data_IF_748085747826
#
_entry.id   IF_748085747826
#
_cell.length_a   1.000
_cell.length_b   1.000
_cell.length_c   1.000
_cell.angle_alpha   90.00
_cell.angle_beta   90.00
_cell.angle_gamma   90.00
#
_symmetry.space_group_name_H-M   'P 1'
#
loop_
_entity.id
_entity.type
_entity.pdbx_description
1 polymer ?
#
# COMPACT_ATOMS: atom_id res chain seq x y z
N UNK A 1 3.84 8.51 -21.80
CA UNK A 1 2.33 8.11 -22.21
C UNK A 1 2.31 6.60 -21.96
N UNK A 2 1.02 6.28 -20.91
CA UNK A 2 1.00 4.88 -20.11
C UNK A 2 0.05 4.16 -21.56
N UNK A 3 0.61 2.76 -21.00
CA UNK A 3 0.03 1.90 -22.06
C UNK A 3 -1.30 1.57 -21.48
N UNK A 4 -2.64 1.49 -22.44
CA UNK A 4 -3.70 0.95 -21.77
C UNK A 4 -3.74 -0.14 -20.42
N UNK A 5 -2.95 -1.08 -20.39
CA UNK A 5 -2.31 -1.43 -19.58
C UNK A 5 -2.21 -1.05 -17.96
N UNK A 6 -1.20 -0.36 -18.00
CA UNK A 6 -0.97 0.90 -16.87
C UNK A 6 -1.93 1.45 -16.60
N UNK A 7 -2.71 1.87 -17.30
CA UNK A 7 -4.26 2.50 -16.98
C UNK A 7 -4.77 1.67 -16.21
N UNK A 8 -4.96 0.70 -16.66
CA UNK A 8 -6.11 -0.71 -16.30
C UNK A 8 -5.91 -0.86 -14.54
N UNK A 9 -4.08 -1.00 -14.32
CA UNK A 9 -3.66 -0.97 -13.16
C UNK A 9 -4.21 0.23 -12.13
N UNK A 10 -3.21 1.40 -12.94
CA UNK A 10 -3.65 2.83 -12.02
C UNK A 10 -4.94 3.00 -11.44
N UNK A 11 -6.21 2.55 -12.73
CA UNK A 11 -7.92 3.07 -12.16
C UNK A 11 -7.94 1.75 -11.19
N UNK A 12 -7.52 0.83 -11.07
CA UNK A 12 -8.25 -0.42 -10.34
C UNK A 12 -7.44 -0.16 -9.27
N UNK A 13 -6.35 -0.36 -8.95
CA UNK A 13 -5.25 0.05 -7.63
C UNK A 13 -6.33 1.10 -6.84
N UNK A 14 -6.44 2.37 -7.50
CA UNK A 14 -7.02 3.28 -7.03
C UNK A 14 -8.16 3.42 -6.45
N UNK A 15 -9.50 2.21 -7.22
CA UNK A 15 -10.83 2.17 -6.85
C UNK A 15 -10.90 0.75 -5.50
N UNK A 16 -9.63 -0.02 -5.64
CA UNK A 16 -9.44 -0.35 -4.26
C UNK A 16 -9.13 -0.20 -3.23
N UNK A 17 -7.80 0.75 -3.20
CA UNK A 17 -7.87 1.27 -1.91
C UNK A 17 -8.89 2.24 -1.73
N UNK A 18 -9.69 2.63 -2.15
CA UNK A 18 -11.11 3.85 -2.24
C UNK A 18 -12.42 2.92 -1.50
N UNK A 19 -12.13 1.96 -1.99
CA UNK A 19 -13.59 1.02 -2.09
C UNK A 19 -13.60 -0.65 -1.90
N UNK A 20 -12.70 -0.70 -1.77
CA UNK A 20 -12.19 -2.45 -1.58
C UNK A 20 -12.38 -3.38 -3.17
N UNK A 21 -11.39 -4.67 -2.81
CA UNK A 21 -11.87 -5.36 -4.16
C UNK A 21 -13.18 -5.92 -4.76
N UNK A 22 -14.52 -5.93 -3.82
CA UNK A 22 -15.35 -6.23 -4.32
C UNK A 22 -16.41 -4.85 -4.77
N UNK A 23 -16.04 -3.98 -4.92
CA UNK A 23 -16.12 -2.93 -5.50
C UNK A 23 -15.89 -3.67 -7.42
N UNK A 24 -14.87 -3.45 -7.42
CA UNK A 24 -14.17 -3.28 -8.65
C UNK A 24 -14.57 -5.07 -9.62
N UNK A 25 -15.24 -4.71 -10.51
CA UNK A 25 -15.46 -5.53 -11.89
C UNK A 25 -14.75 -5.04 -12.96
N UNK A 26 -14.65 -6.42 -14.11
CA UNK A 26 -14.11 -6.20 -15.03
C UNK A 26 -14.50 -4.92 -16.22
N UNK A 27 -16.12 -5.37 -16.14
CA UNK A 27 -16.69 -4.65 -16.98
C UNK A 27 -17.32 -2.88 -16.38
N UNK A 28 -16.71 -2.65 -15.06
CA UNK A 28 -16.73 -1.06 -14.79
C UNK A 28 -15.73 -0.36 -14.36
N UNK A 29 -14.19 -1.72 -14.77
CA UNK A 29 -13.23 -1.21 -14.97
C UNK A 29 -12.75 -0.29 -16.51
N UNK A 30 -13.82 -1.61 -17.49
CA UNK A 30 -14.00 -1.12 -18.72
C UNK A 30 -14.40 -0.11 -18.88
N UNK A 31 -15.49 0.40 -18.48
CA UNK A 31 -16.58 1.18 -18.80
C UNK A 31 -15.61 2.91 -18.09
N UNK A 32 -15.12 2.33 -17.33
CA UNK A 32 -14.03 3.42 -16.48
C UNK A 32 -12.99 4.41 -17.35
N UNK A 33 -12.25 3.39 -18.51
CA UNK A 33 -11.59 3.80 -19.47
C UNK A 33 -11.61 3.90 -20.95
N UNK A 34 -13.53 3.77 -21.13
CA UNK A 34 -13.75 3.91 -22.17
C UNK A 34 -13.68 2.96 -23.48
N UNK A 35 -13.60 1.65 -22.90
CA UNK A 35 -13.34 0.64 -23.99
C UNK A 35 -14.12 -0.58 -23.12
N UNK A 36 -14.70 -1.82 -23.71
CA UNK A 36 -15.67 -2.96 -23.64
C UNK A 36 -15.03 -4.10 -22.89
N UNK A 37 -15.22 -4.06 -21.79
CA UNK A 37 -15.21 -5.76 -20.94
C UNK A 37 -14.13 -6.44 -21.68
N UNK A 38 -14.44 -6.80 -22.78
CA UNK A 38 -13.67 -7.84 -23.69
C UNK A 38 -12.08 -7.25 -23.76
N UNK A 39 -12.22 -6.14 -23.91
CA UNK A 39 -10.92 -5.31 -24.25
C UNK A 39 -10.06 -5.65 -22.58
N UNK A 40 -10.63 -5.10 -21.70
CA UNK A 40 -9.78 -5.26 -20.13
C UNK A 40 -9.43 -6.96 -20.49
N UNK A 41 -10.51 -8.23 -20.51
CA UNK A 41 -10.00 -9.48 -20.91
C UNK A 41 -8.76 -9.72 -21.44
N UNK A 42 -8.35 -9.09 -22.52
CA UNK A 42 -7.43 -9.24 -23.30
C UNK A 42 -6.07 -8.79 -22.73
N UNK A 43 -6.11 -8.13 -21.73
CA UNK A 43 -5.07 -7.72 -21.10
C UNK A 43 -4.90 -8.22 -19.62
N UNK A 44 -6.03 -9.14 -19.08
CA UNK A 44 -5.71 -9.53 -17.67
C UNK A 44 -6.91 -10.43 -18.30
N UNK A 45 -6.71 -12.22 -18.04
CA UNK A 45 -7.74 -13.49 -18.81
C UNK A 45 -8.20 -13.40 -16.96
N UNK A 46 -8.25 -13.29 -16.13
CA UNK A 46 -8.89 -13.12 -14.97
C UNK A 46 -9.25 -12.10 -13.71
N UNK A 47 -10.17 -12.13 -13.16
CA UNK A 47 -9.84 -11.17 -11.80
C UNK A 47 -8.72 -11.16 -10.91
N UNK A 48 -7.97 -12.47 -10.71
CA UNK A 48 -7.24 -12.97 -9.74
C UNK A 48 -5.50 -12.42 -10.74
N UNK A 49 -5.88 -12.94 -12.36
CA UNK A 49 -4.33 -12.14 -13.02
C UNK A 49 -4.20 -10.74 -12.46
N UNK A 50 -4.93 -9.71 -12.90
CA UNK A 50 -5.58 -8.54 -12.32
C UNK A 50 -5.63 -8.22 -11.00
N UNK A 51 -5.62 -8.71 -9.74
CA UNK A 51 -5.41 -8.39 -8.64
C UNK A 51 -3.76 -8.95 -8.15
N UNK A 52 -3.37 -9.97 -9.14
CA UNK A 52 -1.88 -10.07 -8.90
C UNK A 52 -1.08 -9.20 -9.22
N UNK A 53 -1.17 -8.79 -10.56
CA UNK A 53 -0.56 -7.73 -11.21
C UNK A 53 -0.35 -6.39 -10.56
N UNK A 54 -2.02 -5.93 -9.80
CA UNK A 54 -1.50 -4.81 -8.62
C UNK A 54 -0.64 -5.11 -7.70
N UNK A 55 -0.71 -6.06 -6.92
CA UNK A 55 0.02 -5.91 -5.86
C UNK A 55 1.56 -6.30 -6.20
N UNK A 56 1.91 -6.88 -7.41
CA UNK A 56 3.10 -6.73 -8.01
C UNK A 56 3.55 -5.15 -8.19
N UNK A 57 2.79 -4.53 -9.18
CA UNK A 57 3.17 -3.26 -9.90
C UNK A 57 3.47 -2.17 -7.86
N UNK A 58 2.42 -2.11 -7.57
CA UNK A 58 2.74 -1.78 -6.21
C UNK A 58 3.77 -1.80 -5.17
N UNK A 59 3.91 -3.22 -5.22
CA UNK A 59 5.37 -3.60 -4.40
C UNK A 59 6.66 -2.79 -4.87
N UNK A 60 6.69 -3.80 -6.18
CA UNK A 60 7.95 -2.80 -6.64
C UNK A 60 7.91 -1.43 -6.93
N UNK A 61 6.94 -0.78 -7.04
CA UNK A 61 7.46 1.13 -6.82
C UNK A 61 7.19 1.52 -5.80
N UNK A 62 6.56 0.78 -4.51
CA UNK A 62 6.86 0.71 -2.81
C UNK A 62 8.49 0.41 -2.79
N UNK A 63 9.45 -0.55 -3.20
CA UNK A 63 10.48 -1.36 -2.63
C UNK A 63 11.37 0.28 -3.72
N UNK A 64 11.47 0.54 -5.35
CA UNK A 64 11.87 1.29 -5.81
C UNK A 64 11.67 3.08 -5.19
N UNK A 65 10.88 3.17 -3.82
CA UNK A 65 10.96 4.53 -3.21
C UNK A 65 11.38 4.27 -2.22
N UNK A 66 11.32 3.11 -1.42
CA UNK A 66 12.45 2.59 -0.20
C UNK A 66 13.89 2.79 -0.61
N UNK A 67 14.21 2.42 -1.40
CA UNK A 67 15.75 2.23 -1.60
C UNK A 67 16.01 3.62 -2.18
N UNK A 68 15.55 4.54 -2.88
CA UNK A 68 15.72 6.17 -2.92
C UNK A 68 16.08 6.73 -1.97
N UNK A 69 15.08 6.54 -0.21
CA UNK A 69 15.33 7.13 0.49
C UNK A 69 16.70 6.58 0.91
N UNK A 70 17.20 5.15 1.24
CA UNK A 70 18.46 5.41 1.72
C UNK A 70 19.37 5.25 0.75
N UNK A 71 19.45 5.89 -0.57
CA UNK A 71 20.26 6.44 -0.93
C UNK A 71 20.84 7.67 -1.30
N UNK A 72 19.78 8.30 -0.22
CA UNK A 72 19.83 9.96 -0.13
C UNK A 72 20.81 10.51 0.51
N UNK A 73 21.16 9.58 1.71
CA UNK A 73 22.05 10.03 2.41
C UNK A 73 21.82 9.98 4.10
N UNK A 74 20.33 10.40 3.88
CA UNK A 74 19.42 11.26 4.77
C UNK A 74 19.90 10.65 6.73
N UNK A 75 19.09 11.36 7.54
CA UNK A 75 19.42 10.51 9.18
C UNK A 75 18.04 9.72 9.12
N UNK A 76 18.26 8.81 9.84
CA UNK A 76 17.25 7.64 9.99
C UNK A 76 15.97 8.44 10.58
N UNK A 77 15.60 9.62 11.35
CA UNK A 77 14.17 9.95 11.57
C UNK A 77 13.79 10.84 10.33
N UNK A 78 14.79 11.44 9.77
CA UNK A 78 14.00 12.22 7.95
C UNK A 78 13.86 10.30 7.27
N UNK A 79 14.24 9.37 7.19
CA UNK A 79 13.49 8.12 6.71
C UNK A 79 12.43 8.10 6.83
N UNK A 80 12.96 7.56 8.44
CA UNK A 80 11.42 7.27 8.77
C UNK A 80 10.58 8.36 8.90
N UNK A 81 10.29 9.69 8.95
CA UNK A 81 8.76 10.65 8.27
C UNK A 81 8.76 10.39 7.20
N UNK A 82 9.79 10.08 6.05
CA UNK A 82 9.50 9.76 4.52
C UNK A 82 8.53 8.54 4.52
N UNK A 83 8.43 7.50 5.19
CA UNK A 83 7.97 6.46 5.18
C UNK A 83 6.49 6.76 5.88
N UNK A 84 6.16 7.39 7.14
CA UNK A 84 5.19 7.94 7.64
C UNK A 84 4.21 8.59 6.60
N UNK A 85 4.97 9.98 5.93
CA UNK A 85 4.44 10.64 5.14
C UNK A 85 3.50 9.79 3.98
N UNK A 86 3.78 8.16 3.66
CA UNK A 86 3.54 7.63 2.83
C UNK A 86 1.70 7.55 2.65
N UNK A 87 1.61 7.05 4.96
CA UNK A 87 0.19 6.97 4.99
C UNK A 87 -0.53 7.70 5.02
N UNK A 88 -0.08 9.43 5.22
CA UNK A 88 -0.49 11.12 5.36
C UNK A 88 -0.88 11.09 3.53
N UNK A 89 -0.21 10.98 3.04
CA UNK A 89 -0.88 10.91 1.37
C UNK A 89 -1.85 9.85 1.04
N UNK A 90 -2.03 8.73 1.38
CA UNK A 90 -3.31 7.63 1.23
C UNK A 90 -4.17 8.45 2.39
N UNK A 91 -3.90 8.57 3.25
CA UNK A 91 -5.45 9.65 3.68
C UNK A 91 -6.03 10.98 3.41
N UNK A 92 -4.53 11.96 2.58
CA UNK A 92 -5.00 13.04 1.93
C UNK A 92 -6.14 12.81 0.55
N UNK A 93 -5.99 12.01 -0.05
CA UNK A 93 -6.38 11.54 -0.95
C UNK A 93 -7.25 10.48 -0.98
N UNK A 94 -8.40 10.18 0.08
CA UNK A 94 -9.15 9.44 0.73
C UNK A 94 -9.01 7.85 0.28
N UNK A 95 -7.60 7.75 0.64
CA UNK A 95 -7.15 6.29 0.20
C UNK A 95 -6.94 5.20 1.41
N UNK A 96 -7.19 3.85 1.23
CA UNK A 96 -6.48 2.99 2.27
C UNK A 96 -5.08 2.38 1.80
N UNK A 97 -4.17 1.95 2.22
CA UNK A 97 -2.89 0.80 2.01
C UNK A 97 -3.27 0.03 0.89
N UNK A 98 -3.29 -0.36 -0.29
CA UNK A 98 -3.52 -1.62 -1.49
C UNK A 98 -3.26 -2.80 -0.40
N UNK A 99 -1.87 -3.32 0.15
CA UNK A 99 -1.69 -4.48 0.84
C UNK A 99 -2.77 -4.59 1.84
N UNK A 100 -3.05 -3.26 2.67
CA UNK A 100 -3.94 -3.51 4.10
C UNK A 100 -5.24 -3.69 3.41
N UNK A 101 -5.69 -3.52 2.39
CA UNK A 101 -7.01 -3.81 1.26
C UNK A 101 -7.05 -5.19 1.25
N UNK A 102 -6.01 -5.99 0.74
CA UNK A 102 -5.86 -7.23 0.27
C UNK A 102 -5.66 -8.28 1.12
N UNK A 103 -5.26 -7.89 2.92
CA UNK A 103 -5.05 -8.10 3.87
C UNK A 103 -6.40 -8.69 4.40
N UNK A 104 -7.10 -7.25 4.18
CA UNK A 104 -8.69 -7.17 5.28
C UNK A 104 -9.40 -8.38 3.94
N UNK A 105 -9.37 -8.66 3.00
CA UNK A 105 -10.22 -9.08 2.30
C UNK A 105 -9.42 -10.21 1.29
N UNK A 106 -8.58 -11.19 1.90
CA UNK A 106 -7.92 -12.11 2.12
C UNK A 106 -8.91 -13.25 1.36
N UNK A 107 -9.70 -13.51 1.67
CA UNK A 107 -10.53 -14.48 0.59
C UNK A 107 -11.03 -14.34 -0.46
N UNK A 108 -10.71 -13.32 -1.14
CA UNK A 108 -10.83 -12.84 -2.58
C UNK A 108 -9.79 -13.16 -3.05
N UNK A 109 -8.60 -13.39 -2.73
CA UNK A 109 -7.38 -13.83 -3.21
C UNK A 109 -6.62 -15.35 -3.43
N UNK A 110 -6.28 -15.40 -4.52
CA UNK A 110 -5.58 -16.68 -5.17
C UNK A 110 -4.21 -16.60 -4.21
N UNK A 111 -3.70 -17.79 -3.68
CA UNK A 111 -2.85 -17.96 -2.60
C UNK A 111 -1.70 -17.65 -3.29
N UNK A 112 -1.29 -17.10 -4.47
CA UNK A 112 0.03 -16.59 -5.25
C UNK A 112 0.03 -15.00 -4.92
N UNK A 113 -1.34 -14.37 -4.61
CA UNK A 113 -1.50 -12.89 -4.47
C UNK A 113 -1.38 -12.67 -3.24
N UNK A 114 -2.00 -14.15 -2.39
CA UNK A 114 -2.02 -13.58 -0.48
C UNK A 114 -0.05 -13.70 -0.48
N UNK A 115 0.51 -14.73 -0.90
CA UNK A 115 2.02 -14.51 -0.65
C UNK A 115 2.85 -13.33 -0.89
N UNK A 116 2.01 -12.77 -2.06
CA UNK A 116 3.06 -11.29 -2.58
C UNK A 116 2.77 -10.32 -1.87
N UNK A 117 1.44 -10.47 -1.14
CA UNK A 117 0.69 -9.32 -0.12
C UNK A 117 1.38 -9.63 1.54
N UNK A 118 1.91 -10.62 1.48
CA UNK A 118 2.81 -11.24 2.79
C UNK A 118 3.90 -10.59 2.66
N UNK A 119 4.67 -10.70 1.36
CA UNK A 119 6.24 -10.27 1.00
C UNK A 119 5.90 -8.61 1.34
N UNK A 120 5.06 -8.41 0.73
CA UNK A 120 4.72 -6.48 0.67
C UNK A 120 5.25 -5.97 2.23
N UNK A 121 4.47 -6.85 3.23
CA UNK A 121 4.19 -6.17 4.81
C UNK A 121 6.03 -6.74 5.34
N UNK A 122 6.18 -8.13 4.27
CA UNK A 122 7.48 -8.61 5.19
C UNK A 122 8.84 -7.63 4.76
N UNK A 123 8.77 -6.94 3.37
CA UNK A 123 9.70 -5.82 3.27
C UNK A 123 9.79 -5.06 3.59
N UNK A 124 8.22 -4.27 3.61
CA UNK A 124 8.47 -3.30 4.73
C UNK A 124 8.46 -2.87 6.15
N UNK A 125 8.35 -3.72 6.85
CA UNK A 125 9.06 -4.20 8.14
C UNK A 125 10.35 -4.25 8.13
N UNK A 126 11.00 -5.15 7.34
CA UNK A 126 12.39 -5.05 7.32
C UNK A 126 13.20 -3.61 7.06
N UNK A 127 12.62 -3.10 6.35
CA UNK A 127 13.30 -2.00 5.91
C UNK A 127 13.02 -1.17 7.02
N UNK A 128 11.85 -0.96 7.96
CA UNK A 128 11.36 0.23 9.08
C UNK A 128 12.56 -0.68 9.72
N UNK A 129 13.07 -2.08 10.18
CA UNK A 129 13.91 -2.58 11.27
C UNK A 129 15.39 -2.05 10.77
N UNK A 130 15.51 -1.76 9.93
CA UNK A 130 17.31 -1.37 9.17
C UNK A 130 17.30 0.16 9.18
N UNK A 131 15.93 0.91 9.89
CA UNK A 131 16.01 2.75 10.32
C UNK A 131 15.83 2.60 11.26
N UNK A 132 15.75 1.65 12.19
CA UNK A 132 15.35 2.21 13.75
C UNK A 132 16.54 1.86 14.36
N UNK A 133 17.07 2.64 15.28
CA UNK A 133 18.13 2.66 16.45
C UNK A 133 17.17 2.59 17.96
N UNK A 134 16.67 1.33 17.79
CA UNK A 134 16.09 0.43 18.90
C UNK A 134 16.62 -1.03 19.17
N UNK A 135 16.28 -1.80 20.16
CA UNK A 135 16.46 -3.10 20.67
C UNK A 135 15.41 -3.50 20.07
N UNK A 136 15.38 -4.88 19.43
CA UNK A 136 14.19 -5.56 19.11
C UNK A 136 13.65 -4.97 17.91
N UNK A 137 14.46 -4.10 16.81
CA UNK A 137 13.93 -3.18 16.01
C UNK A 137 12.89 -3.96 15.02
N UNK A 138 12.91 -5.51 14.91
CA UNK A 138 11.75 -6.16 14.16
C UNK A 138 10.21 -6.02 14.68
N UNK A 139 10.72 -6.61 16.09
CA UNK A 139 9.70 -5.74 16.59
C UNK A 139 8.89 -4.94 16.66
N UNK A 140 9.78 -4.34 16.82
CA UNK A 140 9.51 -2.47 16.99
C UNK A 140 8.44 -2.38 15.41
N UNK A 141 9.44 -2.66 14.09
CA UNK A 141 8.60 -2.26 12.91
C UNK A 141 7.69 -3.24 12.81
N UNK A 142 7.45 -4.34 13.17
CA UNK A 142 5.94 -4.85 13.19
C UNK A 142 4.70 -3.97 13.71
N UNK A 143 5.42 -3.32 15.12
CA UNK A 143 4.28 -3.08 15.66
C UNK A 143 4.04 -1.49 14.80
N UNK A 144 4.77 -0.82 14.35
CA UNK A 144 4.85 0.61 13.58
C UNK A 144 3.44 0.24 12.12
N UNK A 145 3.99 -0.90 11.32
CA UNK A 145 3.35 -1.21 10.26
C UNK A 145 1.96 -1.35 10.80
N UNK A 146 1.60 -1.82 11.87
CA UNK A 146 0.20 -2.41 12.22
C UNK A 146 -0.39 -1.37 12.55
N UNK A 147 0.34 -0.29 13.47
CA UNK A 147 -0.30 0.98 13.64
C UNK A 147 -0.34 1.75 13.29
N UNK A 148 0.41 2.21 11.73
CA UNK A 148 0.33 2.98 11.07
C UNK A 148 -1.14 2.48 9.74
N UNK A 149 -1.06 1.27 9.90
CA UNK A 149 -2.27 0.47 8.67
C UNK A 149 -3.48 0.94 9.87
N UNK A 150 -3.51 0.68 11.06
CA UNK A 150 -4.54 0.81 12.19
C UNK A 150 -4.96 2.47 11.92
N UNK A 151 -4.07 3.22 11.93
CA UNK A 151 -4.38 4.33 12.38
C UNK A 151 -4.73 5.03 10.93
N UNK A 152 -4.47 4.53 9.87
CA UNK A 152 -5.06 5.49 8.05
C UNK A 152 -6.64 4.93 8.40
N UNK A 153 -7.13 3.93 9.07
CA UNK A 153 -8.60 3.48 8.86
C UNK A 153 -9.31 4.17 9.59
N UNK A 154 -8.86 4.58 10.97
CA UNK A 154 -9.71 5.08 12.12
C UNK A 154 -9.62 6.17 11.71
N UNK A 155 -8.50 7.18 10.87
CA UNK A 155 -8.44 8.22 10.27
C UNK A 155 -9.42 8.78 8.79
N UNK A 156 -9.72 7.88 8.36
CA UNK A 156 -10.05 7.89 6.82
C UNK A 156 -11.58 7.72 7.65
N UNK A 157 -11.92 6.61 8.76
CA UNK A 157 -13.22 6.73 9.31
C UNK A 157 -13.92 8.03 9.99
N UNK A 158 -13.01 8.70 10.65
CA UNK A 158 -13.33 10.16 11.46
C UNK A 158 -12.90 11.74 10.86
N UNK A 159 -12.37 11.04 9.43
CA UNK A 159 -12.16 11.95 8.83
C UNK A 159 -11.28 13.48 9.42
N UNK A 160 -10.82 13.05 10.10
CA UNK A 160 -9.04 13.66 10.64
C UNK A 160 -8.28 12.82 10.76
N UNK A 161 -7.00 13.08 10.92
CA UNK A 161 -5.79 12.48 10.97
C UNK A 161 -4.91 12.67 12.75
N UNK A 162 -5.76 12.26 13.77
CA UNK A 162 -5.30 12.19 15.15
C UNK A 162 -4.73 11.16 15.01
N UNK A 163 -5.12 10.14 14.67
CA UNK A 163 -4.33 8.56 14.92
C UNK A 163 -2.90 8.71 14.66
N UNK A 164 -2.61 8.88 12.99
CA UNK A 164 -1.33 8.95 12.20
C UNK A 164 -0.82 10.53 13.19
N UNK A 165 -1.23 11.49 13.20
CA UNK A 165 -0.19 12.09 14.25
C UNK A 165 -0.34 11.61 15.09
N UNK A 166 -0.83 10.81 16.32
CA UNK A 166 -0.57 10.30 17.33
C UNK A 166 0.70 9.06 17.09
N UNK A 167 0.63 8.13 16.17
CA UNK A 167 1.85 7.27 15.61
C UNK A 167 3.39 7.85 15.24
N UNK A 168 2.77 9.35 14.57
CA UNK A 168 4.52 10.21 14.33
C UNK A 168 4.88 10.40 15.54
N UNK A 169 3.88 10.91 16.24
CA UNK A 169 4.55 11.48 17.85
C UNK A 169 5.57 10.20 18.46
N UNK A 170 4.76 9.21 18.68
CA UNK A 170 5.49 7.50 19.38
C UNK A 170 6.61 7.33 18.57
N UNK A 171 6.45 7.45 17.20
CA UNK A 171 7.93 6.84 16.55
C UNK A 171 8.38 7.76 16.63
N UNK A 172 8.82 9.07 16.47
CA UNK A 172 9.66 10.40 17.07
C UNK A 172 10.28 9.84 18.43
N UNK A 173 9.44 9.43 19.10
CA UNK A 173 10.07 9.21 20.79
C UNK A 173 10.79 7.71 21.24
N UNK A 174 11.10 6.95 20.03
CA UNK A 174 11.65 5.64 19.55
C UNK A 174 12.91 5.83 19.52
N UNK A 175 13.34 7.06 18.68
CA UNK A 175 14.73 7.08 18.45
C UNK A 175 15.34 8.36 19.47
N UNK A 176 16.34 7.64 19.75
CA UNK A 176 17.54 8.69 21.01
C UNK A 176 17.66 9.60 20.07
#
# INVERSE_FOLDING_TARGET
>A
MNTMREDLIQIATKKIQESGINSLTMRDLGKTVGIKASSVMYHFNSKDELLHELIKTYSEGFVVYLNKINEENLDKKVRLNKFINIFELLFQEDKICLAGMFAVQNKNLDSNTIDKTSDFFAFAQTWLASNLDVKDSMQIAKVIVSSLEGALMLDKLNKNKECLAAVKIWIKNLQP
#
